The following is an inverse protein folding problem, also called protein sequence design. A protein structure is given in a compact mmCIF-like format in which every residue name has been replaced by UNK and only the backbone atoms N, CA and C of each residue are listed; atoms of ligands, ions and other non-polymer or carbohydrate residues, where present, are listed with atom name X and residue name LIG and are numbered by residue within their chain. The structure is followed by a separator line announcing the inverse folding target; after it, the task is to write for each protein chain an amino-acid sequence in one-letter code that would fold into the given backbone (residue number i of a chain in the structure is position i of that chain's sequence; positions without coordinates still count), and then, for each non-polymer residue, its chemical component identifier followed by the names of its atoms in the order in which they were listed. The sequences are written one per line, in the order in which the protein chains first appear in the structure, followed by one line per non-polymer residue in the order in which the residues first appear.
data_IF_134942752459
#
_entry.id   IF_134942752459
#
_cell.length_a   1.000
_cell.length_b   1.000
_cell.length_c   1.000
_cell.angle_alpha   90.00
_cell.angle_beta   90.00
_cell.angle_gamma   90.00
#
_symmetry.space_group_name_H-M   'P 1'
#
loop_
_entity.id
_entity.type
_entity.pdbx_description
1 polymer ?
#
# COMPACT_ATOMS: atom_id res chain seq x y z
N UNK A 1 41.19 28.92 21.47
CA UNK A 1 41.33 27.41 21.09
C UNK A 1 40.41 26.47 21.84
N UNK A 2 39.97 25.65 21.10
CA UNK A 2 39.08 24.32 21.88
C UNK A 2 38.62 24.71 23.15
N UNK A 3 37.29 24.04 23.06
CA UNK A 3 36.51 22.66 23.05
C UNK A 3 34.87 23.08 24.10
N UNK A 4 34.33 22.90 23.40
CA UNK A 4 33.72 21.31 23.28
C UNK A 4 31.98 21.48 22.73
N UNK A 5 31.78 20.31 21.58
CA UNK A 5 30.50 20.29 21.15
C UNK A 5 29.98 19.41 22.03
N UNK A 6 28.45 19.84 22.58
CA UNK A 6 27.57 18.65 23.24
C UNK A 6 26.13 18.77 22.23
N UNK A 7 26.21 18.75 20.79
CA UNK A 7 25.39 18.19 20.62
C UNK A 7 24.50 17.09 20.85
N UNK A 8 23.93 16.86 21.84
CA UNK A 8 22.82 16.01 22.61
C UNK A 8 22.05 15.08 20.85
N UNK A 9 22.61 13.96 20.93
CA UNK A 9 22.35 13.08 19.70
C UNK A 9 20.48 12.75 20.43
N UNK A 10 19.87 13.37 20.23
CA UNK A 10 18.33 13.29 20.29
C UNK A 10 18.18 12.22 18.87
N UNK A 11 17.93 10.74 19.76
CA UNK A 11 17.61 9.51 19.03
C UNK A 11 16.33 10.24 18.24
N UNK A 12 16.30 9.74 17.00
CA UNK A 12 14.87 9.89 16.09
C UNK A 12 14.28 8.62 16.90
N UNK A 13 12.71 9.35 16.64
CA UNK A 13 11.61 8.30 17.36
C UNK A 13 11.57 7.16 16.17
N UNK A 14 12.19 5.71 16.65
CA UNK A 14 12.13 4.84 15.33
C UNK A 14 10.68 4.78 14.36
N UNK A 15 10.70 5.17 13.22
CA UNK A 15 9.57 5.26 12.63
C UNK A 15 9.30 3.97 13.03
N UNK A 16 7.91 3.96 13.51
CA UNK A 16 7.42 2.73 13.68
C UNK A 16 7.09 1.96 12.07
N UNK A 17 7.52 0.68 11.51
CA UNK A 17 7.34 0.29 10.22
C UNK A 17 5.96 -0.09 10.24
N UNK A 18 4.95 0.05 9.30
CA UNK A 18 3.71 -0.61 9.20
C UNK A 18 3.96 -1.43 8.12
N UNK A 19 4.03 -2.79 8.97
CA UNK A 19 3.91 -3.86 9.01
C UNK A 19 2.70 -4.89 8.21
N UNK A 20 2.83 -5.93 7.73
CA UNK A 20 2.36 -6.95 7.45
C UNK A 20 0.54 -6.92 8.28
N UNK A 21 1.25 -7.29 9.97
CA UNK A 21 0.41 -7.65 11.17
C UNK A 21 -1.05 -6.67 11.28
N UNK A 22 -0.04 -5.35 10.63
CA UNK A 22 -0.87 -3.58 10.69
C UNK A 22 -1.63 -3.38 9.60
N UNK A 23 -1.54 -3.97 8.76
CA UNK A 23 -2.18 -4.22 7.51
C UNK A 23 -3.35 -5.30 7.58
N UNK A 24 -2.86 -6.16 8.26
CA UNK A 24 -4.62 -7.52 8.51
C UNK A 24 -5.02 -6.87 9.35
N UNK A 25 -4.75 -6.10 10.48
CA UNK A 25 -5.44 -5.30 11.40
C UNK A 25 -6.06 -3.85 11.08
N UNK A 26 -5.72 -3.05 9.80
CA UNK A 26 -6.00 -2.17 8.75
C UNK A 26 -7.47 -3.06 8.08
N UNK A 27 -7.39 -4.06 7.29
CA UNK A 27 -8.20 -4.74 6.92
C UNK A 27 -9.60 -5.05 7.76
N UNK A 28 -8.95 -5.55 8.71
CA UNK A 28 -10.40 -6.39 9.79
C UNK A 28 -11.54 -5.12 10.32
N UNK A 29 -10.40 -3.84 10.38
CA UNK A 29 -11.53 -2.63 11.13
C UNK A 29 -12.17 -1.88 9.79
N UNK A 30 -11.41 -2.29 8.61
CA UNK A 30 -12.23 -1.61 6.88
C UNK A 30 -13.22 -2.37 6.67
N UNK A 31 -13.25 -3.94 6.78
CA UNK A 31 -14.71 -4.31 6.69
C UNK A 31 -15.44 -4.05 7.50
N UNK A 32 -15.34 -4.19 8.72
CA UNK A 32 -15.89 -4.05 10.05
C UNK A 32 -16.63 -2.58 9.56
N UNK A 33 -16.74 -1.47 8.28
CA UNK A 33 -16.71 -0.01 8.26
C UNK A 33 -17.37 -0.20 7.01
N UNK A 34 -17.94 -0.97 5.99
CA UNK A 34 -17.82 -1.17 4.56
C UNK A 34 -19.63 -0.56 4.34
N UNK A 35 -20.42 -0.81 5.36
CA UNK A 35 -21.85 -0.47 5.68
C UNK A 35 -21.99 1.21 5.06
N UNK A 36 -22.22 1.11 4.09
CA UNK A 36 -22.33 3.01 3.52
C UNK A 36 -20.76 3.63 3.17
N UNK A 37 -19.20 2.91 3.14
CA UNK A 37 -18.62 3.46 3.75
C UNK A 37 -17.43 2.82 2.23
N UNK A 38 -17.58 4.01 1.56
CA UNK A 38 -17.27 2.92 -0.05
C UNK A 38 -15.76 3.15 0.16
N UNK A 39 -15.09 4.14 0.99
CA UNK A 39 -13.52 4.29 0.99
C UNK A 39 -13.08 2.99 2.20
N UNK A 40 -13.83 2.87 3.75
CA UNK A 40 -13.40 1.44 3.79
C UNK A 40 -13.71 0.43 3.53
N UNK A 41 -14.60 0.27 2.29
CA UNK A 41 -15.00 -0.94 1.42
C UNK A 41 -13.33 -0.93 0.26
N UNK A 42 -12.96 0.25 -0.18
CA UNK A 42 -11.87 0.42 -1.42
C UNK A 42 -10.53 -0.34 -0.08
N UNK A 43 -10.61 0.30 0.81
CA UNK A 43 -9.61 -0.07 1.74
C UNK A 43 -8.79 -1.91 2.06
N UNK A 44 -10.53 -2.34 2.53
CA UNK A 44 -10.97 -3.89 2.97
C UNK A 44 -10.64 -4.18 1.86
N UNK A 45 -10.72 -4.05 0.41
CA UNK A 45 -10.57 -4.85 -0.62
C UNK A 45 -9.51 -5.04 -1.50
N UNK A 46 -8.31 -3.69 -1.08
CA UNK A 46 -7.31 -3.44 -1.38
C UNK A 46 -5.85 -4.14 -0.16
N UNK A 47 -6.12 -4.29 0.71
CA UNK A 47 -5.90 -5.09 2.24
C UNK A 47 -5.83 -6.38 2.16
N UNK A 48 -7.07 -6.69 1.58
CA UNK A 48 -7.49 -8.28 1.73
C UNK A 48 -6.40 -8.80 0.51
N UNK A 49 -6.54 -8.30 -0.92
CA UNK A 49 -5.94 -8.67 -2.08
C UNK A 49 -3.76 -8.86 -1.37
N UNK A 50 -3.68 -7.58 -0.75
CA UNK A 50 -1.94 -7.47 -0.36
C UNK A 50 -1.62 -8.56 0.54
N UNK A 51 -2.79 -8.61 1.54
CA UNK A 51 -2.18 -10.05 2.44
C UNK A 51 -2.50 -11.57 1.91
N UNK A 52 -3.42 -11.48 0.96
CA UNK A 52 -3.65 -12.86 0.25
C UNK A 52 -2.15 -12.83 -0.75
N UNK A 53 -1.40 -11.73 -1.56
CA UNK A 53 -0.27 -11.90 -1.86
C UNK A 53 1.04 -12.17 -1.37
N UNK A 54 0.55 -11.78 0.16
CA UNK A 54 1.76 -11.66 0.86
C UNK A 54 1.61 -13.09 1.45
N UNK A 55 0.89 -13.80 1.78
CA UNK A 55 0.38 -15.41 2.31
C UNK A 55 1.31 -16.12 1.12
N UNK A 56 0.34 -15.83 -0.16
CA UNK A 56 1.71 -16.78 -1.53
C UNK A 56 2.79 -16.61 -1.46
N UNK A 57 3.40 -14.93 -1.36
CA UNK A 57 5.09 -15.02 -1.16
C UNK A 57 6.06 -15.38 -0.23
N UNK A 58 4.86 -15.98 1.21
CA UNK A 58 5.48 -16.52 2.36
C UNK A 58 5.81 -15.28 3.30
N UNK A 59 5.36 -14.37 3.36
CA UNK A 59 5.51 -12.93 4.29
C UNK A 59 4.51 -12.56 5.09
N UNK A 60 2.92 -13.76 5.00
CA UNK A 60 1.76 -13.28 5.47
C UNK A 60 2.04 -13.13 7.08
N UNK A 61 2.84 -14.32 6.98
CA UNK A 61 2.78 -13.92 8.95
C UNK A 61 4.13 -12.92 8.79
N UNK A 62 4.94 -12.07 8.56
CA UNK A 62 5.91 -11.82 9.03
C UNK A 62 5.83 -10.70 9.47
N UNK A 63 6.88 -10.24 10.15
CA UNK A 63 6.82 -8.65 10.25
C UNK A 63 7.63 -7.45 9.69
N UNK A 64 7.38 -8.35 8.13
CA UNK A 64 8.06 -7.59 7.19
C UNK A 64 7.30 -6.12 7.18
N UNK A 65 8.16 -4.85 6.32
CA UNK A 65 7.26 -3.48 6.09
C UNK A 65 6.33 -4.55 5.20
N UNK A 66 4.58 -3.65 5.10
CA UNK A 66 3.86 -4.04 3.82
C UNK A 66 4.41 -3.52 2.68
N UNK A 67 5.04 -2.21 2.74
CA UNK A 67 5.63 -1.60 1.46
C UNK A 67 6.13 -2.52 0.52
N UNK A 68 7.06 -3.80 0.98
CA UNK A 68 7.72 -4.43 0.59
C UNK A 68 6.76 -5.44 -0.21
N UNK A 69 5.47 -6.29 0.22
CA UNK A 69 4.57 -6.61 -0.56
C UNK A 69 4.09 -5.50 -1.34
N UNK A 70 3.64 -4.31 -1.21
CA UNK A 70 3.33 -3.08 -2.69
C UNK A 70 4.24 -3.53 -3.13
N UNK A 71 5.69 -3.33 -3.47
CA UNK A 71 6.47 -3.33 -3.89
C UNK A 71 6.35 -4.31 -5.20
N UNK A 72 6.94 -5.54 -4.42
CA UNK A 72 7.00 -7.12 -5.20
C UNK A 72 5.30 -7.49 -5.93
N UNK A 73 4.14 -6.73 -5.63
CA UNK A 73 2.75 -7.09 -6.16
C UNK A 73 2.76 -5.65 -7.65
N UNK A 74 3.36 -4.66 -7.33
CA UNK A 74 3.52 -3.73 -8.34
C UNK A 74 4.34 -4.46 -9.39
N UNK A 75 5.03 -5.07 -9.15
CA UNK A 75 6.34 -5.57 -9.97
C UNK A 75 5.64 -7.07 -10.38
N UNK A 76 5.03 -7.47 -9.85
CA UNK A 76 4.55 -8.75 -10.71
C UNK A 76 2.97 -7.99 -11.46
N UNK A 77 2.35 -7.30 -11.17
CA UNK A 77 1.83 -6.50 -12.12
C UNK A 77 2.17 -6.14 -13.54
N UNK A 78 3.80 -5.86 -13.33
CA UNK A 78 3.90 -5.15 -14.64
C UNK A 78 4.71 -6.58 -15.65
N UNK A 79 4.89 -7.56 -14.74
CA UNK A 79 5.09 -8.51 -15.52
C UNK A 79 3.82 -9.18 -16.41
N UNK A 80 3.00 -9.04 -15.52
CA UNK A 80 1.46 -9.51 -16.14
C UNK A 80 1.33 -8.91 -17.04
N UNK A 81 1.31 -7.47 -16.99
CA UNK A 81 0.83 -6.70 -18.19
C UNK A 81 1.90 -6.87 -19.43
N UNK A 82 3.32 -6.92 -19.53
CA UNK A 82 4.00 -7.11 -20.72
C UNK A 82 3.63 -8.80 -21.04
N UNK A 83 2.82 -9.73 -20.43
CA UNK A 83 2.63 -10.96 -20.94
C UNK A 83 1.99 -10.75 -21.76
N UNK A 84 0.63 -10.33 -21.01
CA UNK A 84 -0.95 -10.02 -22.10
C UNK A 84 -1.08 -8.93 -22.46
N UNK A 85 -0.24 -7.70 -22.74
CA UNK A 85 -0.85 -6.38 -23.42
C UNK A 85 1.08 -6.43 -23.88
N UNK A 86 1.34 -6.76 -24.95
CA UNK A 86 2.61 -6.62 -25.60
C UNK A 86 2.12 -5.06 -26.07
N UNK A 87 3.56 -4.44 -26.57
CA UNK A 87 3.83 -2.95 -27.41
C UNK A 87 2.93 -2.22 -28.43
N UNK A 88 2.16 -3.39 -28.67
CA UNK A 88 0.99 -2.83 -29.55
C UNK A 88 -0.55 -3.05 -28.65
N UNK A 89 -0.58 -3.19 -27.24
CA UNK A 89 -1.58 -3.48 -26.86
C UNK A 89 -2.35 -1.82 -26.30
N UNK A 90 -3.74 -1.67 -25.94
CA UNK A 90 -4.05 -0.63 -25.92
C UNK A 90 -4.12 -0.23 -24.30
N UNK A 91 -3.42 -1.62 -23.36
CA UNK A 91 -2.95 -1.37 -22.12
C UNK A 91 -1.77 -1.85 -21.63
N UNK A 92 -1.81 -0.78 -21.23
CA UNK A 92 0.20 -1.09 -20.36
C UNK A 92 -0.25 -1.12 -19.02
N UNK A 93 0.80 -1.19 -17.77
CA UNK A 93 0.19 -1.34 -16.63
C UNK A 93 0.83 0.73 -16.23
N UNK A 94 1.66 1.24 -16.72
CA UNK A 94 1.69 2.80 -16.88
C UNK A 94 0.40 3.14 -17.50
N UNK A 95 -0.41 3.16 -18.36
CA UNK A 95 -1.78 3.55 -18.40
C UNK A 95 -2.89 3.36 -17.75
N UNK A 96 -2.81 2.15 -17.25
CA UNK A 96 -3.30 1.75 -15.79
C UNK A 96 -3.30 2.28 -14.71
N UNK A 97 -1.87 2.48 -14.11
CA UNK A 97 -1.54 3.37 -13.50
C UNK A 97 -2.35 4.58 -12.99
N UNK A 98 -2.00 5.59 -14.28
CA UNK A 98 -2.55 6.84 -14.57
C UNK A 98 -3.77 6.73 -14.88
N UNK A 99 -4.88 5.53 -15.16
CA UNK A 99 -6.03 5.81 -14.97
C UNK A 99 -6.29 5.61 -13.28
N UNK A 100 -5.81 4.94 -12.87
CA UNK A 100 -6.27 4.73 -11.14
C UNK A 100 -5.77 5.85 -10.61
N UNK A 101 -4.82 6.88 -11.09
CA UNK A 101 -4.63 8.10 -10.34
C UNK A 101 -5.68 9.20 -10.75
N UNK A 102 -6.33 8.96 -11.77
CA UNK A 102 -7.14 9.88 -11.93
C UNK A 102 -9.04 9.54 -11.28
N UNK A 103 -9.05 8.02 -10.74
CA UNK A 103 -10.11 7.67 -10.34
C UNK A 103 -9.83 7.75 -8.89
N UNK A 104 -8.61 7.60 -7.94
CA UNK A 104 -8.06 8.30 -6.93
C UNK A 104 -8.41 9.37 -6.07
N UNK A 105 -7.54 11.01 -7.56
CA UNK A 105 -8.04 11.61 -7.54
C UNK A 105 -9.52 12.43 -7.13
N UNK A 106 -10.63 11.64 -8.08
CA UNK A 106 -11.92 12.15 -8.60
C UNK A 106 -12.91 11.59 -6.83
N UNK A 107 -12.35 10.20 -6.63
CA UNK A 107 -12.81 9.54 -5.60
C UNK A 107 -12.39 10.51 -3.96
N UNK A 108 -11.25 10.95 -4.18
CA UNK A 108 -10.88 11.52 -2.68
C UNK A 108 -11.28 12.77 -2.34
N UNK A 109 -11.66 13.79 -3.00
CA UNK A 109 -12.85 14.87 -2.92
C UNK A 109 -14.30 14.96 -3.03
N UNK A 110 -14.62 13.24 -3.18
CA UNK A 110 -16.28 12.93 -2.69
C UNK A 110 -16.63 12.49 -1.37
N UNK A 111 -15.59 12.03 -0.69
CA UNK A 111 -15.85 11.48 1.08
C UNK A 111 -14.77 11.58 1.93
N UNK A 112 -15.52 12.36 2.97
CA UNK A 112 -14.83 12.93 4.42
C UNK A 112 -14.15 11.64 5.10
N UNK A 113 -12.72 11.30 5.19
CA UNK A 113 -11.84 10.59 6.00
C UNK A 113 -12.95 9.72 6.66
N UNK A 114 -12.40 8.74 6.44
CA UNK A 114 -12.62 7.41 7.42
C UNK A 114 -11.26 7.76 8.43
N UNK A 115 -11.60 7.60 9.63
CA UNK A 115 -10.12 7.81 10.93
C UNK A 115 -9.80 6.83 11.14
#
# INVERSE_FOLDING_TARGET
MKSESINSLTASPSEETFSILDLQALSQRAEASEEGNDNARRISLAASALLDFADQTGIGDSTEPAETAVTDLLTDLMHLCAHCWPDDGEISFESALNTARMHFAAESDEHAKWD
#
